data_IF_249349445012
#
_entry.id   IF_249349445012
#
_cell.length_a   1.000
_cell.length_b   1.000
_cell.length_c   1.000
_cell.angle_alpha   90.00
_cell.angle_beta   90.00
_cell.angle_gamma   90.00
#
_symmetry.space_group_name_H-M   'P 1'
#
loop_
_entity.id
_entity.type
_entity.pdbx_description
1 polymer ?
#
# COMPACT_ATOMS: atom_id res chain seq x y z
N UNK A 1 29.68 -7.17 -19.84
CA UNK A 1 28.98 -6.88 -20.86
C UNK A 1 28.36 -6.55 -19.46
N UNK A 2 27.95 -5.35 -18.96
CA UNK A 2 27.38 -5.07 -17.50
C UNK A 2 25.60 -5.08 -17.73
N UNK A 3 25.22 -5.92 -16.78
CA UNK A 3 24.02 -6.04 -15.92
C UNK A 3 23.30 -4.86 -15.04
N UNK A 4 24.30 -4.14 -15.03
CA UNK A 4 23.97 -3.05 -13.85
C UNK A 4 23.22 -1.97 -14.61
N UNK A 5 23.17 -1.85 -15.71
CA UNK A 5 22.67 -0.34 -16.68
C UNK A 5 21.09 -0.52 -16.91
N UNK A 6 20.19 -1.84 -16.28
CA UNK A 6 18.79 -1.66 -16.17
C UNK A 6 17.97 -1.54 -14.67
N UNK A 7 18.94 -1.30 -13.61
CA UNK A 7 18.05 -1.25 -12.49
C UNK A 7 18.02 0.13 -12.17
N UNK A 8 18.46 1.29 -12.78
CA UNK A 8 18.06 3.01 -12.45
C UNK A 8 17.21 3.63 -14.03
N UNK A 9 16.37 2.76 -14.16
CA UNK A 9 15.28 3.54 -15.26
C UNK A 9 14.24 2.98 -14.43
N UNK A 10 14.33 5.00 -13.67
CA UNK A 10 13.11 5.27 -12.64
C UNK A 10 11.74 4.74 -13.49
N UNK A 11 11.08 5.11 -12.51
CA UNK A 11 9.64 4.62 -12.69
C UNK A 11 9.33 5.65 -14.30
N UNK A 12 10.29 6.81 -14.35
CA UNK A 12 10.12 8.33 -15.26
C UNK A 12 9.58 7.76 -16.69
N UNK A 13 11.29 6.36 -17.00
CA UNK A 13 10.99 6.33 -18.30
C UNK A 13 10.05 4.92 -19.23
N UNK A 14 9.31 4.27 -18.14
CA UNK A 14 8.48 3.39 -18.51
C UNK A 14 6.84 3.73 -18.87
N UNK A 15 6.68 4.93 -18.52
CA UNK A 15 5.68 5.61 -18.29
C UNK A 15 4.35 5.40 -19.74
N UNK A 16 3.60 5.04 -19.52
CA UNK A 16 2.27 5.30 -20.78
C UNK A 16 1.18 5.69 -20.43
N UNK A 17 -0.14 6.26 -21.06
CA UNK A 17 -1.48 5.88 -20.45
C UNK A 17 -1.93 5.28 -19.78
N UNK A 18 -2.83 5.26 -19.21
CA UNK A 18 -3.66 4.14 -18.67
C UNK A 18 -4.68 3.75 -19.51
N UNK A 19 -4.73 2.41 -19.52
CA UNK A 19 -5.70 1.82 -19.74
C UNK A 19 -7.47 1.94 -19.32
N UNK A 20 -8.28 1.35 -20.08
CA UNK A 20 -9.79 1.98 -19.96
C UNK A 20 -10.28 1.02 -18.36
N UNK A 21 -9.10 -0.29 -18.45
CA UNK A 21 -9.60 -1.35 -17.15
C UNK A 21 -8.57 -0.40 -15.67
N UNK A 22 -7.27 -0.02 -16.03
CA UNK A 22 -6.40 0.61 -14.79
C UNK A 22 -6.91 1.82 -14.56
N UNK A 23 -8.31 2.55 -15.29
CA UNK A 23 -8.49 3.93 -14.64
C UNK A 23 -9.44 3.44 -13.88
N UNK A 24 -10.60 2.40 -14.28
CA UNK A 24 -11.50 1.37 -13.32
C UNK A 24 -10.93 1.08 -12.26
N UNK A 25 -9.60 1.02 -11.82
CA UNK A 25 -9.42 0.56 -10.60
C UNK A 25 -8.58 1.96 -10.08
N UNK A 26 -9.19 3.20 -10.06
CA UNK A 26 -8.58 4.36 -9.63
C UNK A 26 -9.84 4.73 -8.97
N UNK A 27 -9.78 4.83 -7.40
CA UNK A 27 -10.95 4.83 -6.83
C UNK A 27 -11.84 6.32 -6.69
N UNK A 28 -11.12 7.25 -6.61
CA UNK A 28 -10.77 8.40 -6.78
C UNK A 28 -11.63 8.85 -8.08
N UNK A 29 -11.21 8.56 -8.93
CA UNK A 29 -11.80 9.20 -10.23
C UNK A 29 -13.46 9.35 -10.34
N UNK A 30 -14.22 8.46 -9.75
CA UNK A 30 -15.56 8.54 -9.36
C UNK A 30 -15.47 9.57 -8.45
N UNK A 31 -15.04 10.12 -7.71
CA UNK A 31 -15.53 11.16 -7.01
C UNK A 31 -15.84 12.89 -7.85
N UNK A 32 -15.19 12.69 -9.09
CA UNK A 32 -14.52 13.67 -10.08
C UNK A 32 -15.87 14.09 -10.78
N UNK A 33 -16.47 15.18 -10.87
CA UNK A 33 -17.15 15.79 -11.70
C UNK A 33 -16.80 15.59 -13.65
N UNK A 34 -17.32 15.64 -14.32
CA UNK A 34 -16.76 14.93 -15.74
C UNK A 34 -15.45 15.93 -16.65
N UNK A 35 -15.39 16.98 -16.11
CA UNK A 35 -14.71 18.07 -16.60
C UNK A 35 -13.46 17.75 -15.91
N UNK A 36 -13.09 17.76 -14.79
CA UNK A 36 -12.67 17.29 -13.50
C UNK A 36 -11.82 15.92 -13.74
N UNK A 37 -12.55 14.86 -14.61
CA UNK A 37 -12.08 13.51 -14.47
C UNK A 37 -11.75 13.53 -15.62
N UNK A 38 -11.70 14.23 -16.71
CA UNK A 38 -11.40 14.06 -18.23
C UNK A 38 -9.73 15.01 -17.86
N UNK A 39 -9.67 16.28 -17.24
CA UNK A 39 -8.30 16.48 -17.09
C UNK A 39 -7.49 15.34 -16.45
N UNK A 40 -7.98 14.97 -15.55
CA UNK A 40 -7.69 13.50 -14.56
C UNK A 40 -6.91 13.16 -14.89
N UNK A 41 -7.79 12.50 -15.97
CA UNK A 41 -7.30 10.78 -16.89
C UNK A 41 -6.51 11.51 -18.00
N UNK A 42 -6.07 12.39 -18.44
CA UNK A 42 -5.28 13.19 -19.56
C UNK A 42 -3.96 13.17 -19.07
N UNK A 43 -3.95 13.74 -17.98
CA UNK A 43 -2.54 14.17 -17.31
C UNK A 43 -1.97 12.54 -16.63
N UNK A 44 -2.87 11.59 -16.43
CA UNK A 44 -2.63 10.16 -15.65
C UNK A 44 -1.43 9.61 -16.25
N UNK A 45 -0.47 9.06 -15.68
CA UNK A 45 0.43 7.97 -16.25
C UNK A 45 0.69 7.00 -15.34
N UNK A 46 0.92 5.55 -16.14
CA UNK A 46 1.15 4.80 -15.29
C UNK A 46 2.49 4.04 -15.73
N UNK A 47 3.12 3.00 -14.99
CA UNK A 47 4.15 2.69 -15.10
C UNK A 47 4.43 1.58 -14.53
N UNK A 48 5.42 0.76 -14.55
CA UNK A 48 5.68 -1.08 -14.33
C UNK A 48 6.55 -0.53 -13.63
N UNK A 49 6.22 -1.24 -12.25
CA UNK A 49 7.63 -1.39 -11.58
C UNK A 49 8.24 -3.07 -11.31
N UNK A 50 9.30 -3.35 -11.31
CA UNK A 50 9.47 -4.78 -11.15
C UNK A 50 10.12 -5.17 -9.35
N UNK A 51 10.24 -6.34 -9.08
CA UNK A 51 10.20 -6.62 -7.56
C UNK A 51 11.87 -5.72 -7.07
N UNK A 52 11.46 -5.43 -6.06
CA UNK A 52 12.67 -4.09 -5.58
C UNK A 52 12.97 -2.81 -6.38
N UNK A 53 12.33 -2.48 -7.37
CA UNK A 53 12.24 -1.08 -7.64
C UNK A 53 11.66 -0.21 -6.48
N UNK A 54 12.15 1.00 -6.63
CA UNK A 54 11.33 1.93 -5.97
C UNK A 54 10.66 2.81 -6.41
N UNK A 55 9.37 3.19 -6.11
CA UNK A 55 8.14 3.92 -6.62
C UNK A 55 9.34 5.55 -6.10
N UNK A 56 8.90 5.60 -4.81
CA UNK A 56 9.86 6.85 -4.14
C UNK A 56 10.78 6.63 -2.93
N UNK A 57 11.49 7.49 -3.07
CA UNK A 57 12.59 7.09 -1.97
C UNK A 57 12.83 8.74 -1.21
N UNK A 58 13.43 8.36 -0.05
CA UNK A 58 13.33 9.27 1.12
C UNK A 58 14.44 10.52 0.53
N UNK A 59 14.05 11.48 0.48
CA UNK A 59 14.20 13.10 -0.11
C UNK A 59 14.75 13.11 -0.85
N UNK A 60 13.71 12.56 -1.91
CA UNK A 60 13.33 12.91 -3.34
C UNK A 60 12.05 13.64 -3.38
N UNK A 61 12.24 14.94 -4.28
CA UNK A 61 11.45 15.82 -4.35
C UNK A 61 9.91 14.92 -5.02
N UNK A 62 8.50 15.66 -4.35
CA UNK A 62 7.10 15.36 -5.31
C UNK A 62 7.12 15.57 -6.48
N UNK A 63 7.14 15.05 -6.97
CA UNK A 63 6.81 15.09 -8.55
C UNK A 63 5.76 14.12 -8.92
N UNK A 64 4.70 13.16 -8.43
CA UNK A 64 3.58 12.50 -8.47
C UNK A 64 3.05 11.98 -7.33
N UNK A 65 1.26 12.24 -7.22
CA UNK A 65 0.91 10.95 -6.08
C UNK A 65 0.98 10.40 -7.13
N UNK A 66 0.75 8.69 -6.36
CA UNK A 66 1.24 7.55 -6.77
C UNK A 66 -0.21 6.43 -6.22
N UNK A 67 -0.55 5.28 -6.95
CA UNK A 67 -1.30 4.45 -6.33
C UNK A 67 -0.79 3.59 -7.27
N UNK A 68 -1.06 2.09 -6.52
CA UNK A 68 -1.37 0.83 -6.84
C UNK A 68 -2.56 0.63 -7.89
N UNK A 69 -2.51 0.05 -8.83
CA UNK A 69 -3.27 -0.53 -9.86
C UNK A 69 -3.37 -1.88 -10.18
N UNK A 70 -2.51 -2.40 -9.91
CA UNK A 70 -2.20 -4.28 -9.72
C UNK A 70 -0.59 -4.51 -8.87
N UNK A 71 -0.50 -5.56 -8.76
CA UNK A 71 0.68 -6.03 -7.46
C UNK A 71 0.31 -5.41 -5.95
N UNK A 72 1.87 -5.33 -5.03
CA UNK A 72 2.16 -4.76 -4.02
C UNK A 72 3.50 -4.21 -3.71
N UNK A 73 2.75 -2.63 -2.83
CA UNK A 73 4.11 -2.18 -2.57
C UNK A 73 4.57 -2.52 -1.05
N UNK A 74 5.46 -2.02 -0.73
CA UNK A 74 6.08 -2.24 0.68
C UNK A 74 6.38 -0.28 0.75
N UNK A 75 5.85 0.42 2.13
CA UNK A 75 6.08 1.36 2.98
C UNK A 75 7.16 0.97 3.79
N UNK A 76 8.50 1.62 4.05
CA UNK A 76 9.41 1.78 4.58
C UNK A 76 10.36 2.64 5.17
N UNK A 77 11.20 2.93 5.58
CA UNK A 77 12.25 3.85 6.16
C UNK A 77 13.57 3.23 6.64
N UNK A 78 14.71 3.41 6.77
CA UNK A 78 15.95 3.10 6.88
C UNK A 78 16.23 4.11 8.07
N UNK A 79 16.43 3.17 9.22
CA UNK A 79 17.37 4.23 10.27
C UNK A 79 18.86 4.22 10.05
N UNK A 80 19.39 5.06 10.43
CA UNK A 80 21.08 5.67 10.49
C UNK A 80 22.14 4.30 10.58
N UNK A 81 21.47 3.44 11.26
CA UNK A 81 22.61 2.07 11.22
C UNK A 81 21.85 0.64 9.99
N UNK A 82 21.03 1.50 8.84
CA UNK A 82 21.06 0.92 7.93
C UNK A 82 19.67 -0.10 8.01
N UNK A 83 19.06 -0.15 9.18
CA UNK A 83 18.23 -1.11 9.33
C UNK A 83 16.69 -0.59 8.64
N UNK A 84 16.08 -1.35 7.99
CA UNK A 84 14.51 -1.26 7.29
C UNK A 84 13.33 -1.58 8.22
N UNK A 85 12.89 -0.17 8.48
CA UNK A 85 11.24 -0.46 9.53
C UNK A 85 10.15 -0.52 8.41
N UNK A 86 9.60 -1.45 8.41
CA UNK A 86 8.54 -1.41 7.36
C UNK A 86 7.14 -0.92 8.37
N UNK A 87 6.45 0.01 7.38
CA UNK A 87 5.37 0.60 8.16
C UNK A 87 4.19 0.09 7.98
N UNK A 88 4.09 -0.83 6.29
CA UNK A 88 2.96 -1.40 6.02
C UNK A 88 3.16 -1.52 4.59
N UNK A 89 2.17 -1.92 3.82
CA UNK A 89 1.62 -2.75 2.82
C UNK A 89 1.22 -2.08 1.79
N UNK A 90 1.22 -1.56 0.76
CA UNK A 90 0.33 -0.70 -0.42
C UNK A 90 -0.44 -1.86 -1.34
N UNK A 91 -1.61 -2.64 -1.52
CA UNK A 91 -2.19 -2.94 -2.16
C UNK A 91 -2.74 -2.16 -2.98
N UNK A 92 -3.54 -3.16 -4.36
CA UNK A 92 -4.22 -2.95 -5.04
C UNK A 92 -5.63 -1.78 -4.69
N UNK A 93 -5.73 -0.43 -5.40
CA UNK A 93 -6.63 0.57 -5.04
C UNK A 93 -5.17 1.47 -3.98
N UNK A 94 -4.53 1.17 -3.37
CA UNK A 94 -4.12 2.02 -2.42
C UNK A 94 -3.21 3.58 -3.36
N UNK A 95 -3.70 4.36 -2.78
CA UNK A 95 -2.82 5.92 -2.89
C UNK A 95 -2.28 6.02 -1.72
N UNK A 96 -1.13 7.10 -1.98
CA UNK A 96 -0.01 7.39 -0.58
C UNK A 96 0.84 8.34 -1.18
N UNK A 97 1.53 8.70 0.40
CA UNK A 97 2.23 10.24 -0.26
C UNK A 97 1.10 11.29 -0.26
N UNK A 98 0.16 11.37 0.19
CA UNK A 98 -1.00 12.53 -0.02
C UNK A 98 -0.68 13.78 1.30
N UNK A 99 -0.18 13.26 1.88
CA UNK A 99 0.59 14.61 2.97
C UNK A 99 1.91 14.97 2.71
N UNK A 100 2.77 14.71 1.74
CA UNK A 100 4.07 14.74 1.16
C UNK A 100 3.65 16.19 -0.34
N UNK A 101 2.44 15.10 -0.93
CA UNK A 101 1.82 15.89 -2.01
C UNK A 101 1.21 17.40 -1.70
N UNK A 102 0.23 17.44 -0.82
CA UNK A 102 -0.15 18.48 0.10
C UNK A 102 0.77 19.59 0.45
N UNK A 103 1.72 19.10 0.93
CA UNK A 103 3.35 20.63 1.05
C UNK A 103 4.08 20.49 0.09
N UNK A 104 4.47 19.26 -0.81
CA UNK A 104 5.07 19.87 -1.92
C UNK A 104 6.76 19.70 -0.96
N UNK A 105 6.78 18.63 -0.25
CA UNK A 105 7.86 18.46 0.53
C UNK A 105 8.63 16.90 -0.23
N UNK A 106 9.67 17.34 -0.05
CA UNK A 106 10.58 15.90 0.06
C UNK A 106 10.33 14.48 0.67
N UNK A 107 10.01 13.31 -0.45
CA UNK A 107 9.60 12.22 0.26
C UNK A 107 10.22 11.55 1.91
N UNK A 108 9.60 11.58 3.19
CA UNK A 108 9.82 11.02 4.60
C UNK A 108 10.27 9.37 4.24
N UNK A 109 9.63 8.74 3.34
CA UNK A 109 9.54 7.30 3.17
C UNK A 109 9.85 6.81 2.18
N UNK A 110 10.51 5.39 2.03
CA UNK A 110 10.49 4.85 0.49
C UNK A 110 9.46 4.17 0.52
N UNK A 111 9.18 3.80 -0.89
CA UNK A 111 8.12 2.82 -1.14
C UNK A 111 8.83 2.07 -2.24
N UNK A 112 8.50 0.80 -2.23
CA UNK A 112 9.59 -0.25 -3.06
C UNK A 112 8.24 -1.50 -3.28
N UNK A 113 8.55 -1.63 -4.96
CA UNK A 113 8.09 -2.83 -5.16
C UNK A 113 7.98 -4.60 -4.84
N UNK A 114 7.15 -4.98 -3.92
CA UNK A 114 7.43 -6.15 -3.45
C UNK A 114 7.71 -7.54 -4.56
N UNK A 115 6.73 -6.83 -5.95
CA UNK A 115 6.49 -8.02 -6.19
C UNK A 115 6.35 -6.95 -7.82
N UNK A 116 6.30 -7.40 -9.15
CA UNK A 116 5.65 -6.95 -10.70
C UNK A 116 4.40 -5.99 -10.31
N UNK A 117 4.30 -5.27 -10.28
CA UNK A 117 3.68 -4.13 -9.88
C UNK A 117 3.02 -2.94 -10.93
N UNK A 118 1.75 -2.14 -11.35
CA UNK A 118 1.38 -1.78 -11.88
C UNK A 118 0.88 -0.49 -11.05
N UNK A 119 1.55 0.59 -11.20
CA UNK A 119 1.55 2.05 -10.45
C UNK A 119 1.32 3.62 -11.61
N UNK A 120 0.01 4.34 -10.98
CA UNK A 120 -0.33 5.44 -11.45
C UNK A 120 0.08 6.16 -10.82
N UNK A 121 0.27 7.52 -11.66
CA UNK A 121 0.85 8.72 -11.15
C UNK A 121 0.36 9.76 -11.31
N UNK A 122 -0.51 10.72 -10.68
CA UNK A 122 -1.12 11.69 -11.06
C UNK A 122 -0.07 13.15 -10.49
N UNK A 123 0.40 13.53 -11.83
CA UNK A 123 1.67 15.36 -12.16
C UNK A 123 0.61 16.12 -10.48
N UNK A 124 1.75 16.07 -9.82
CA UNK A 124 1.71 17.19 -8.61
C UNK A 124 0.95 18.41 -9.36
N UNK A 125 0.90 19.25 -10.13
CA UNK A 125 0.24 20.33 -10.27
C UNK A 125 -0.87 19.84 -10.82
N UNK A 126 -1.10 18.68 -11.65
CA UNK A 126 -2.87 18.04 -11.33
C UNK A 126 -3.63 18.14 -10.26
N UNK A 127 -2.79 17.36 -9.35
CA UNK A 127 -2.77 16.75 -7.85
C UNK A 127 -3.96 18.43 -7.31
N UNK A 128 -2.72 19.18 -7.13
CA UNK A 128 -3.21 20.42 -6.61
C UNK A 128 -4.54 21.61 -7.43
N UNK A 129 -4.21 21.79 -8.47
CA UNK A 129 -5.54 21.75 -9.47
C UNK A 129 -6.98 21.25 -9.34
N UNK A 130 -6.58 19.61 -8.88
CA UNK A 130 -8.03 18.96 -8.33
C UNK A 130 -8.39 19.26 -6.98
N UNK A 131 -7.49 19.85 -5.52
CA UNK A 131 -7.52 20.46 -4.57
C UNK A 131 -8.67 21.98 -4.80
N UNK A 132 -8.28 22.49 -5.58
CA UNK A 132 -8.56 23.88 -5.80
C UNK A 132 -9.66 23.77 -6.14
N UNK A 133 -10.20 22.69 -7.12
CA UNK A 133 -11.31 23.28 -8.25
C UNK A 133 -12.48 21.43 -7.87
N UNK A 134 -12.04 20.60 -7.02
CA UNK A 134 -12.54 19.97 -6.68
C UNK A 134 -13.14 19.41 -5.26
N UNK A 135 -14.46 19.51 -5.49
CA UNK A 135 -15.12 18.71 -3.25
C UNK A 135 -14.69 17.85 -3.58
N UNK A 136 -14.92 16.82 -4.64
CA UNK A 136 -15.16 15.19 -4.40
C UNK A 136 -13.68 15.10 -4.03
N UNK A 137 -12.82 15.63 -4.44
CA UNK A 137 -11.25 15.13 -4.65
C UNK A 137 -10.74 15.40 -3.28
N UNK A 138 -10.93 16.24 -2.98
CA UNK A 138 -10.99 17.20 -1.15
C UNK A 138 -11.36 16.01 -0.38
N UNK A 139 -12.63 15.89 -0.28
CA UNK A 139 -13.43 15.02 0.49
C UNK A 139 -12.80 13.57 0.70
N UNK A 140 -12.11 13.31 -0.67
CA UNK A 140 -11.15 11.90 -0.79
C UNK A 140 -9.50 11.84 0.04
N UNK A 141 -9.30 12.69 -0.28
CA UNK A 141 -8.17 13.40 0.64
C UNK A 141 -7.93 13.04 1.23
N UNK A 142 -9.10 13.97 2.12
CA UNK A 142 -9.28 14.21 3.40
C UNK A 142 -9.36 12.66 4.22
N UNK A 143 -10.20 12.01 4.23
CA UNK A 143 -10.77 10.83 4.32
C UNK A 143 -9.71 9.84 4.02
N UNK A 144 -8.93 10.00 3.18
CA UNK A 144 -7.49 9.42 3.04
C UNK A 144 -6.44 9.15 3.84
N UNK A 145 -6.22 10.34 4.49
CA UNK A 145 -5.49 10.98 5.38
C UNK A 145 -6.40 10.77 6.64
N UNK A 146 -7.42 10.69 7.26
CA UNK A 146 -8.16 10.45 8.26
C UNK A 146 -8.27 9.01 8.56
N UNK A 147 -8.01 8.07 7.42
CA UNK A 147 -7.99 6.76 7.46
C UNK A 147 -6.66 6.08 7.82
N UNK A 148 -5.40 6.93 6.98
CA UNK A 148 -3.85 6.57 7.56
C UNK A 148 -3.92 7.10 8.78
N UNK A 149 -3.81 8.32 9.09
CA UNK A 149 -3.93 8.27 11.08
C UNK A 149 -4.36 7.35 11.72
N UNK A 150 -5.25 6.99 11.44
CA UNK A 150 -5.92 5.83 12.30
C UNK A 150 -5.16 4.36 12.32
N UNK A 151 -4.47 4.40 11.01
CA UNK A 151 -3.99 3.20 10.63
C UNK A 151 -2.51 3.03 11.66
N UNK A 152 -2.06 4.07 11.13
CA UNK A 152 -0.51 5.02 12.17
C UNK A 152 -0.66 4.05 13.70
N UNK A 153 -2.03 5.14 14.36
CA UNK A 153 -2.08 5.37 15.78
C UNK A 153 -2.27 3.57 16.41
N UNK A 154 -3.29 2.66 15.05
CA UNK A 154 -3.48 1.40 15.80
C UNK A 154 -1.99 0.40 15.47
N UNK A 155 -0.64 1.20 14.47
CA UNK A 155 0.55 0.36 14.14
C UNK A 155 1.21 0.44 16.30
N UNK A 156 0.82 1.75 16.06
CA UNK A 156 2.01 2.13 17.61
C UNK A 156 1.16 1.38 18.75
N UNK A 157 0.34 0.68 18.60
CA UNK A 157 -0.80 0.06 19.99
C UNK A 157 -0.09 -1.93 19.93
N UNK A 158 -0.09 -1.95 18.14
CA UNK A 158 0.28 -3.75 18.35
C UNK A 158 2.18 -3.32 18.26
N UNK A 159 2.89 -2.02 17.74
CA UNK A 159 4.42 -2.70 18.28
C UNK A 159 4.74 -2.87 19.59
N UNK A 160 3.71 -2.21 20.66
CA UNK A 160 4.00 -2.52 22.13
C UNK A 160 3.51 -3.99 22.72
N UNK A 161 3.08 -5.20 22.03
CA UNK A 161 2.09 -6.00 21.87
C UNK A 161 3.63 -6.90 21.59
N UNK A 162 4.24 -7.93 22.38
CA UNK A 162 5.32 -8.55 21.94
C UNK A 162 4.64 -10.15 21.42
N UNK A 163 3.70 -10.02 21.19
CA UNK A 163 3.09 -11.58 20.52
C UNK A 163 3.27 -11.46 18.93
N UNK A 164 4.16 -11.91 18.36
CA UNK A 164 3.92 -12.40 16.71
C UNK A 164 2.93 -12.96 16.49
N UNK A 165 1.61 -13.34 16.44
CA UNK A 165 0.99 -13.64 16.04
C UNK A 165 -0.22 -12.56 16.03
N UNK A 166 -0.59 -12.49 17.09
CA UNK A 166 -1.10 -10.69 16.80
C UNK A 166 -0.34 -9.69 15.53
N UNK A 167 0.96 -9.56 15.62
CA UNK A 167 1.24 -8.62 15.10
C UNK A 167 0.86 -8.84 13.43
N UNK A 168 1.21 -10.49 12.98
CA UNK A 168 0.47 -10.87 11.62
C UNK A 168 -0.93 -10.80 11.61
N UNK A 169 -1.82 -10.78 12.50
CA UNK A 169 -3.19 -10.90 12.62
C UNK A 169 -3.41 -9.34 12.31
N UNK A 170 -2.86 -8.67 12.55
CA UNK A 170 -3.20 -6.94 12.67
C UNK A 170 -2.77 -6.18 11.41
N UNK A 171 -1.82 -6.65 11.42
CA UNK A 171 -0.93 -6.29 9.65
C UNK A 171 -1.62 -7.45 8.61
N UNK A 172 -1.98 -8.07 8.30
CA UNK A 172 -3.33 -8.32 7.26
C UNK A 172 -4.79 -7.30 7.55
N UNK A 173 -5.24 -7.87 9.11
CA UNK A 173 -6.43 -6.39 9.02
C UNK A 173 -6.23 -5.32 8.38
N UNK A 174 -4.98 -4.47 8.51
CA UNK A 174 -4.81 -3.45 8.18
C UNK A 174 -4.23 -3.23 6.65
N UNK A 175 -4.31 -4.60 5.51
CA UNK A 175 -5.02 -4.68 4.35
C UNK A 175 -5.86 -4.40 3.77
N UNK A 176 -7.08 -4.64 4.50
CA UNK A 176 -8.49 -4.69 4.68
C UNK A 176 -8.80 -3.92 4.81
N UNK A 177 -8.53 -2.64 4.57
CA UNK A 177 -8.93 -1.50 4.85
C UNK A 177 -9.95 -0.66 3.38
N UNK A 178 -10.94 -0.78 3.70
CA UNK A 178 -11.69 -0.40 2.45
C UNK A 178 -11.86 0.80 1.41
N UNK A 179 -11.58 1.82 2.69
CA UNK A 179 -11.08 3.10 2.30
C UNK A 179 -9.84 3.34 1.72
N UNK A 180 -8.73 2.70 1.90
CA UNK A 180 -7.43 2.96 1.95
C UNK A 180 -7.07 1.88 0.84
N UNK A 181 -7.14 0.83 0.85
CA UNK A 181 -7.40 0.02 -0.49
C UNK A 181 -8.54 -0.72 -0.44
N UNK A 182 -9.26 0.00 -1.84
CA UNK A 182 -10.71 -0.47 -2.04
C UNK A 182 -10.38 -1.75 -2.82
N UNK A 183 -9.49 -1.60 -3.83
CA UNK A 183 -8.89 -3.03 -4.37
C UNK A 183 -8.85 -4.10 -4.07
N UNK A 184 -8.78 -4.25 -3.11
CA UNK A 184 -8.53 -5.40 -2.47
C UNK A 184 -9.93 -6.18 -1.70
N UNK A 185 -9.90 -7.51 -2.55
CA UNK A 185 -11.72 -8.09 -2.30
C UNK A 185 -11.31 -9.12 -1.15
N UNK A 186 -12.00 -10.01 -1.32
CA UNK A 186 -11.79 -11.02 -0.14
C UNK A 186 -10.97 -11.68 -0.09
N UNK A 187 -10.23 -11.68 -1.32
CA UNK A 187 -8.68 -12.72 -1.62
C UNK A 187 -8.00 -11.56 -1.35
N UNK A 188 -7.13 -11.43 -0.78
CA UNK A 188 -5.67 -10.97 -0.62
C UNK A 188 -4.40 -11.69 -1.14
N UNK A 189 -4.14 -11.14 -2.57
CA UNK A 189 -2.96 -11.85 -2.87
C UNK A 189 -1.35 -11.52 -2.58
N UNK A 190 -1.16 -11.90 -1.36
CA UNK A 190 0.35 -12.37 -0.66
C UNK A 190 1.02 -13.45 -0.48
N UNK A 191 1.91 -13.58 -0.52
CA UNK A 191 2.83 -14.59 -0.53
C UNK A 191 3.05 -14.46 1.32
N UNK A 192 3.56 -15.77 1.66
CA UNK A 192 4.05 -15.40 3.21
C UNK A 192 5.34 -14.99 3.20
N UNK A 193 5.95 -14.78 2.21
CA UNK A 193 7.75 -14.32 2.12
C UNK A 193 6.92 -13.00 2.19
N UNK A 194 6.65 -11.84 1.85
CA UNK A 194 6.32 -10.63 1.98
C UNK A 194 5.19 -10.31 2.81
N UNK A 195 4.49 -11.38 3.00
CA UNK A 195 4.11 -10.70 4.81
C UNK A 195 5.21 -11.15 5.46
N UNK A 196 6.25 -11.75 5.56
CA UNK A 196 7.34 -12.00 6.49
C UNK A 196 7.87 -10.53 6.51
N UNK A 197 8.09 -9.83 5.29
CA UNK A 197 8.50 -8.46 4.89
C UNK A 197 7.59 -7.28 5.59
N UNK A 198 6.73 -7.39 5.45
CA UNK A 198 5.48 -6.64 5.85
C UNK A 198 5.46 -5.85 7.29
N UNK A 199 5.48 -7.71 7.98
CA UNK A 199 5.58 -7.74 9.60
C UNK A 199 6.98 -7.62 10.37
N UNK A 200 8.04 -7.54 9.72
CA UNK A 200 9.46 -7.92 10.00
C UNK A 200 9.72 -9.00 11.01
N UNK A 201 8.93 -10.02 10.61
CA UNK A 201 9.15 -11.30 11.34
C UNK A 201 10.02 -12.68 10.02
N UNK A 202 10.29 -13.43 10.59
CA UNK A 202 10.87 -14.92 9.71
C UNK A 202 9.56 -15.48 9.03
N UNK A 203 9.98 -15.74 7.90
CA UNK A 203 9.13 -16.89 6.89
C UNK A 203 8.19 -17.73 7.72
N UNK A 204 9.26 -18.49 8.65
CA UNK A 204 8.81 -19.98 9.18
C UNK A 204 7.89 -19.09 10.45
N UNK A 205 7.89 -18.18 11.27
CA UNK A 205 7.12 -17.55 11.94
C UNK A 205 5.81 -17.37 11.61
N UNK A 206 5.83 -16.21 10.38
CA UNK A 206 4.63 -16.25 9.76
C UNK A 206 3.78 -17.28 9.31
N UNK A 207 4.65 -18.46 8.83
CA UNK A 207 3.97 -19.46 8.52
C UNK A 207 3.01 -20.24 10.16
N UNK A 208 3.74 -20.14 11.09
CA UNK A 208 3.15 -20.49 12.26
C UNK A 208 2.05 -19.63 12.92
N UNK A 209 2.46 -18.34 12.62
CA UNK A 209 0.94 -17.68 12.86
C UNK A 209 -0.38 -17.75 12.20
N UNK A 210 0.24 -17.80 10.73
CA UNK A 210 -1.21 -18.27 9.84
C UNK A 210 -1.93 -19.62 10.18
N UNK A 211 -0.97 -20.39 10.26
CA UNK A 211 -1.42 -22.10 10.50
C UNK A 211 -2.31 -21.80 11.92
N UNK A 212 -2.03 -20.47 12.89
CA UNK A 212 -2.73 -20.26 14.14
C UNK A 212 -4.20 -19.89 13.47
N UNK A 213 -4.03 -18.56 12.88
CA UNK A 213 -5.27 -17.96 12.12
C UNK A 213 -5.87 -19.06 11.60
N UNK A 214 -5.62 -19.42 11.19
CA UNK A 214 -6.85 -20.70 10.25
C UNK A 214 -7.00 -21.66 11.30
N UNK A 215 -6.24 -22.33 11.63
CA UNK A 215 -6.87 -22.95 12.94
C UNK A 215 -8.27 -22.96 14.02
N UNK A 216 -8.09 -21.48 14.15
CA UNK A 216 -8.96 -20.32 14.81
C UNK A 216 -10.02 -20.06 13.61
N UNK A 217 -10.47 -20.68 12.37
CA UNK A 217 -11.28 -20.17 11.25
C UNK A 217 -11.66 -19.12 11.24
N UNK A 218 -10.38 -17.55 11.13
CA UNK A 218 -10.35 -15.97 11.20
C UNK A 218 -9.77 -16.28 9.61
N UNK A 219 -9.21 -17.38 9.20
CA UNK A 219 -8.45 -16.61 7.48
C UNK A 219 -8.64 -18.42 6.67
N UNK A 220 -8.67 -18.30 5.87
CA UNK A 220 -8.35 -19.45 5.05
C UNK A 220 -7.29 -19.70 4.06
N UNK A 221 -6.02 -20.11 4.06
CA UNK A 221 -5.35 -20.16 2.83
C UNK A 221 -4.84 -20.86 1.84
N UNK A 222 -5.48 -20.10 0.80
CA UNK A 222 -5.49 -20.20 -0.92
C UNK A 222 -4.28 -20.19 -1.47
N UNK A 223 -4.20 -21.38 -3.14
CA UNK A 223 -3.45 -21.21 -3.96
C UNK A 223 -3.00 -19.21 -3.99
N UNK A 224 -1.57 -18.33 -3.73
CA UNK A 224 -1.48 -17.64 -4.18
C UNK A 224 -1.37 -15.88 -3.71
N UNK A 225 -2.21 -17.08 -2.31
CA UNK A 225 -3.10 -15.60 -1.14
C UNK A 225 -3.49 -16.39 -0.06
N UNK A 226 -4.26 -15.07 1.05
CA UNK A 226 -5.52 -15.55 1.75
C UNK A 226 -6.90 -15.06 1.97
N UNK A 227 -8.16 -15.83 2.04
CA UNK A 227 -9.40 -15.58 2.28
C UNK A 227 -9.49 -15.21 3.76
N UNK A 228 -9.90 -13.47 4.19
CA UNK A 228 -10.12 -13.29 5.43
C UNK A 228 -11.82 -13.64 5.82
N UNK A 229 -12.09 -14.71 6.38
CA UNK A 229 -12.98 -15.07 6.85
C UNK A 229 -13.31 -14.24 8.19
N UNK A 230 -13.05 -13.63 9.25
CA UNK A 230 -13.40 -13.09 10.19
C UNK A 230 -12.67 -11.89 10.51
N UNK A 231 -12.70 -10.71 9.77
CA UNK A 231 -12.11 -9.54 9.48
C UNK A 231 -11.93 -8.91 11.62
N UNK A 232 -12.95 -9.11 11.79
CA UNK A 232 -13.30 -8.61 12.98
C UNK A 232 -11.89 -9.13 14.05
N UNK A 233 -11.85 -10.38 14.00
CA UNK A 233 -11.22 -11.40 14.98
C UNK A 233 -9.96 -10.56 14.52
N UNK A 234 -9.42 -10.51 13.44
CA UNK A 234 -7.66 -10.24 13.17
C UNK A 234 -8.06 -8.84 13.68
N UNK A 235 -8.50 -8.18 13.87
CA UNK A 235 -9.03 -6.85 14.22
C UNK A 235 -8.47 -6.62 15.92
N UNK A 236 -9.36 -7.63 16.71
CA UNK A 236 -9.42 -7.94 18.29
C UNK A 236 -8.04 -7.92 18.81
N UNK A 237 -7.53 -7.70 19.62
CA UNK A 237 -6.49 -8.24 20.21
C UNK A 237 -6.53 -9.42 21.21
N UNK A 238 -8.04 -10.11 20.98
CA UNK A 238 -8.18 -11.78 21.77
C UNK A 238 -8.01 -12.37 20.94
N UNK A 239 -6.89 -12.55 20.34
CA UNK A 239 -5.76 -14.27 20.20
C UNK A 239 -5.45 -14.48 21.27
N UNK A 240 -6.01 -14.83 22.76
CA UNK A 240 -5.63 -15.43 23.73
C UNK A 240 -5.35 -16.96 23.03
N UNK A 241 -4.02 -17.46 22.80
CA UNK A 241 -3.74 -18.59 22.71
C UNK A 241 -4.26 -19.41 23.80
N UNK A 242 -4.97 -20.48 23.69
CA UNK A 242 -5.13 -21.28 24.44
C UNK A 242 -3.47 -22.07 23.87
N UNK A 243 -2.40 -21.93 24.80
CA UNK A 243 -1.40 -22.64 25.04
C UNK A 243 -0.98 -22.39 26.15
N UNK A 244 -1.10 -23.95 26.67
CA UNK A 244 -0.81 -25.09 27.99
C UNK A 244 0.53 -24.61 28.91
#
# INVERSE_FOLDING_TARGET
MDSRTNQDLSLHQRRRPPTADELDGIPWLDQLQPAERERAVASLLVGDANAGDYVCRIGRPVTYWFGVVEGLLKMSSDNAQGQTMTFTGVPPGGWFGEGTALKREPYRYNIQALRKSVVAGLPIDTFHWLLDHSIGFNRFVMNQLNERLGQFIAAREIDRLNNPDVRVARSLASLFNPVLYPGVGEVLRITQQELAYLVGLSRQRVNEALAALEGQGAIRIEYGGLRVLDLAALRSSIFQLKGG
#
